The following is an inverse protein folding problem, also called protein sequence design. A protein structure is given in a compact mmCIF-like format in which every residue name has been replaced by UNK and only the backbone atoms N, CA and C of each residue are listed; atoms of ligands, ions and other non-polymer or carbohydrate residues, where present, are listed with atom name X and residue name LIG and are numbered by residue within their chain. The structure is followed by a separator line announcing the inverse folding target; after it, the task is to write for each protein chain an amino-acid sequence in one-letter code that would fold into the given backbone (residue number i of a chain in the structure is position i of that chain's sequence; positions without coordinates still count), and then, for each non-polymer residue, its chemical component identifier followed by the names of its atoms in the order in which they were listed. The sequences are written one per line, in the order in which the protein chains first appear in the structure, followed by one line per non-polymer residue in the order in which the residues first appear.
data_IF_179722431491
#
_entry.id   IF_179722431491
#
_cell.length_a   1.000
_cell.length_b   1.000
_cell.length_c   1.000
_cell.angle_alpha   90.00
_cell.angle_beta   90.00
_cell.angle_gamma   90.00
#
_symmetry.space_group_name_H-M   'P 1'
#
loop_
_entity.id
_entity.type
_entity.pdbx_description
1 polymer ?
#
# COMPACT_ATOMS: atom_id res chain seq x y z
N UNK A 1 9.74 -11.07 -2.59
CA UNK A 1 8.60 -10.08 -3.08
C UNK A 1 8.79 -8.91 -3.88
N UNK A 2 7.89 -8.86 -4.89
CA UNK A 2 8.37 -7.80 -5.72
C UNK A 2 7.58 -6.20 -5.58
N UNK A 3 8.32 -5.06 -5.72
CA UNK A 3 7.94 -4.12 -5.53
C UNK A 3 8.35 -3.42 -7.01
N UNK A 4 7.26 -2.75 -7.53
CA UNK A 4 7.56 -1.60 -8.64
C UNK A 4 6.59 -0.48 -8.07
N UNK A 5 7.18 0.52 -8.82
CA UNK A 5 6.72 2.43 -8.61
C UNK A 5 6.74 3.13 -9.81
N UNK A 6 5.36 3.29 -10.20
CA UNK A 6 5.53 3.96 -11.41
C UNK A 6 4.47 5.32 -11.32
N UNK A 7 5.02 6.07 -11.76
CA UNK A 7 3.88 7.26 -12.06
C UNK A 7 2.98 7.65 -13.51
N UNK A 8 1.61 7.77 -13.11
CA UNK A 8 0.80 7.08 -13.99
C UNK A 8 -0.23 8.34 -13.69
N UNK A 9 -0.75 9.53 -14.48
CA UNK A 9 -1.60 10.54 -14.88
C UNK A 9 -1.54 11.32 -12.90
N UNK A 10 0.18 11.42 -12.85
CA UNK A 10 -0.22 12.48 -11.97
C UNK A 10 -0.31 11.38 -10.69
N UNK A 11 -0.38 10.37 -10.34
CA UNK A 11 -0.74 9.50 -9.58
C UNK A 11 0.65 8.57 -9.03
N UNK A 12 0.90 8.11 -7.96
CA UNK A 12 2.06 7.12 -7.64
C UNK A 12 1.55 6.01 -7.89
N UNK A 13 1.79 4.71 -8.27
CA UNK A 13 1.13 3.60 -8.65
C UNK A 13 2.08 2.27 -7.51
N UNK A 14 2.11 2.01 -6.84
CA UNK A 14 3.11 1.10 -6.31
C UNK A 14 2.43 -0.98 -5.93
N UNK A 15 3.17 -1.46 -7.11
CA UNK A 15 2.45 -2.47 -7.26
C UNK A 15 3.29 -3.26 -6.44
N UNK A 16 2.48 -4.18 -5.62
CA UNK A 16 3.42 -5.43 -4.52
C UNK A 16 2.90 -6.80 -5.04
N UNK A 17 3.85 -7.59 -5.46
CA UNK A 17 3.43 -9.06 -5.91
C UNK A 17 4.42 -9.79 -5.35
N UNK A 18 3.96 -11.00 -4.31
CA UNK A 18 4.04 -11.98 -3.36
C UNK A 18 3.47 -11.60 -2.03
N UNK A 19 4.71 -12.33 -1.06
CA UNK A 19 3.92 -12.58 0.79
C UNK A 19 5.10 -10.99 0.74
N UNK A 20 3.92 -10.18 1.50
CA UNK A 20 4.49 -8.94 2.32
C UNK A 20 4.37 -9.52 3.91
N UNK A 21 5.62 -10.84 3.85
CA UNK A 21 5.65 -11.47 5.31
C UNK A 21 6.61 -10.65 6.37
N UNK A 22 6.98 -10.58 7.40
CA UNK A 22 7.79 -10.16 8.80
C UNK A 22 8.97 -9.84 7.59
N UNK A 23 9.15 -10.87 7.38
CA UNK A 23 10.90 -10.97 6.24
C UNK A 23 10.76 -9.83 5.02
N UNK A 24 9.85 -9.50 4.61
CA UNK A 24 9.94 -9.11 3.43
C UNK A 24 9.64 -7.62 3.42
N UNK A 25 8.98 -7.51 5.12
CA UNK A 25 8.56 -5.54 5.13
C UNK A 25 9.74 -4.90 5.22
N UNK A 26 10.96 -5.25 5.55
CA UNK A 26 11.98 -4.45 5.46
C UNK A 26 12.50 -3.82 4.23
N UNK A 27 12.74 -4.51 3.06
CA UNK A 27 12.98 -4.56 1.98
C UNK A 27 11.69 -3.53 1.13
N UNK A 28 10.21 -4.73 1.49
CA UNK A 28 9.21 -3.40 0.92
C UNK A 28 9.22 -1.42 1.58
N UNK A 29 9.74 -1.40 3.04
CA UNK A 29 9.87 -0.11 3.17
C UNK A 29 10.66 0.32 2.64
N UNK A 30 12.03 -0.23 2.52
CA UNK A 30 12.83 0.83 1.90
C UNK A 30 12.29 0.90 0.49
N UNK A 31 11.90 0.15 -0.33
CA UNK A 31 11.59 0.14 -1.57
C UNK A 31 10.57 1.21 -1.96
N UNK A 32 9.44 1.17 -0.42
CA UNK A 32 7.85 2.12 -0.88
C UNK A 32 8.29 3.99 0.15
N UNK A 33 10.03 3.88 -0.47
CA UNK A 33 9.80 4.83 0.71
C UNK A 33 9.88 6.74 -0.42
N UNK A 34 9.97 6.11 -1.66
CA UNK A 34 9.20 7.56 -2.43
C UNK A 34 7.62 7.71 -2.43
N UNK A 35 6.71 7.00 -1.66
CA UNK A 35 5.73 7.13 -1.36
C UNK A 35 5.20 7.83 0.15
N UNK A 36 6.47 8.26 0.66
CA UNK A 36 6.68 8.54 2.07
C UNK A 36 6.43 10.31 1.52
N UNK A 37 6.90 10.59 0.32
CA UNK A 37 6.80 12.14 -0.29
C UNK A 37 6.53 12.17 -1.58
N UNK A 38 5.46 12.04 -1.69
CA UNK A 38 4.18 11.96 -2.75
C UNK A 38 4.30 13.61 -3.36
N UNK A 39 4.01 14.38 -2.36
CA UNK A 39 4.26 15.66 -2.74
C UNK A 39 2.61 16.06 -3.06
N UNK A 40 1.43 15.19 -2.31
CA UNK A 40 0.37 15.47 -2.59
C UNK A 40 -0.34 14.68 -3.54
N UNK A 41 0.31 14.16 -4.31
CA UNK A 41 -0.49 13.33 -4.90
C UNK A 41 -0.86 11.98 -4.58
N UNK A 42 -2.00 11.75 -5.16
CA UNK A 42 -2.50 10.34 -4.92
C UNK A 42 -2.12 9.19 -5.14
N UNK A 43 -1.93 8.39 -4.54
CA UNK A 43 -1.10 6.99 -4.32
C UNK A 43 -2.08 5.99 -4.20
N UNK A 44 -1.93 5.40 -5.45
CA UNK A 44 -2.66 3.39 -5.63
C UNK A 44 -1.76 2.34 -5.37
N UNK A 45 -1.84 1.45 -4.24
CA UNK A 45 -1.42 0.22 -3.81
C UNK A 45 -1.76 -0.41 -4.67
N UNK A 46 -1.20 -1.47 -6.00
CA UNK A 46 -1.58 -2.55 -6.51
C UNK A 46 -1.88 -3.56 -6.33
N UNK A 47 -2.82 -4.01 -5.49
CA UNK A 47 -2.64 -5.75 -4.66
C UNK A 47 -3.03 -6.64 -5.97
N UNK A 48 -3.28 -6.72 -7.10
CA UNK A 48 -3.48 -7.56 -7.66
C UNK A 48 -2.80 -8.68 -7.44
N UNK A 49 -1.84 -9.11 -7.34
CA UNK A 49 -0.41 -10.34 -7.29
C UNK A 49 -0.14 -10.12 -5.67
N UNK A 50 -0.54 -9.74 -4.96
CA UNK A 50 -0.60 -9.42 -3.37
C UNK A 50 -1.14 -11.03 -2.66
N UNK A 51 -0.42 -11.72 -2.25
CA UNK A 51 -0.67 -13.23 -1.32
C UNK A 51 -1.18 -12.98 -0.24
N UNK A 52 0.03 -12.55 0.20
CA UNK A 52 -0.43 -12.18 1.77
C UNK A 52 0.26 -10.97 2.50
N UNK A 53 -0.64 -10.77 3.64
CA UNK A 53 0.22 -9.18 4.16
C UNK A 53 0.17 -9.66 5.80
N UNK A 54 1.39 -9.32 6.44
CA UNK A 54 2.08 -9.75 7.62
C UNK A 54 1.20 -8.22 8.37
N UNK A 55 1.09 -8.41 9.83
CA UNK A 55 0.86 -6.98 10.40
C UNK A 55 2.24 -5.86 10.52
N UNK A 56 3.12 -6.40 10.25
CA UNK A 56 4.54 -5.47 9.91
C UNK A 56 4.46 -4.66 8.67
N UNK A 57 3.46 -5.79 7.31
CA UNK A 57 3.08 -4.90 6.10
C UNK A 57 1.83 -4.08 6.39
N UNK A 58 0.91 -4.04 7.18
CA UNK A 58 -0.38 -2.83 7.65
C UNK A 58 0.48 -1.93 8.29
N UNK A 59 1.36 -1.97 8.79
CA UNK A 59 1.96 -0.86 9.74
C UNK A 59 2.61 -0.11 8.32
N UNK A 60 3.53 -0.65 7.63
CA UNK A 60 4.44 0.05 6.60
C UNK A 60 2.81 0.94 5.54
N UNK A 61 2.10 0.17 5.48
CA UNK A 61 0.68 1.01 4.24
C UNK A 61 0.25 1.70 5.61
N UNK A 62 0.21 1.69 6.61
CA UNK A 62 -0.38 2.78 7.52
C UNK A 62 0.42 4.11 7.30
N UNK A 63 2.01 3.60 7.52
CA UNK A 63 2.60 5.02 7.70
C UNK A 63 2.88 6.10 6.36
N UNK A 64 2.32 5.20 5.41
CA UNK A 64 2.27 5.46 3.76
C UNK A 64 1.10 6.65 3.75
N UNK A 65 -0.09 5.98 4.47
CA UNK A 65 -1.27 6.44 4.33
C UNK A 65 -0.80 7.99 5.09
N UNK A 66 -0.71 7.77 6.17
CA UNK A 66 -0.65 8.68 7.02
C UNK A 66 0.71 10.01 6.13
N UNK A 67 1.34 9.61 5.98
CA UNK A 67 2.48 10.63 4.67
C UNK A 67 1.73 11.30 3.82
N UNK A 68 1.03 10.46 3.46
CA UNK A 68 -0.20 10.66 2.33
C UNK A 68 -1.39 11.72 2.65
N UNK A 69 -1.49 11.35 3.12
CA UNK A 69 -2.38 12.47 3.49
C UNK A 69 -2.54 13.56 4.53
N UNK A 70 -1.49 13.40 5.10
CA UNK A 70 -0.73 14.91 5.46
C UNK A 70 -0.36 15.62 4.32
N UNK A 71 0.33 15.68 3.35
CA UNK A 71 0.12 16.09 2.41
C UNK A 71 -0.78 16.79 1.43
N UNK A 72 -1.80 16.10 1.43
CA UNK A 72 -3.12 16.35 0.92
C UNK A 72 -3.75 14.99 -0.02
N UNK A 73 -3.18 14.48 -0.17
CA UNK A 73 -3.27 12.98 -1.57
C UNK A 73 -3.81 12.30 -0.35
N UNK A 74 -4.74 11.31 -1.46
CA UNK A 74 -5.38 9.98 -0.95
C UNK A 74 -4.62 8.68 -0.74
N UNK A 75 -5.03 7.79 -0.39
CA UNK A 75 -4.26 6.05 -0.55
C UNK A 75 -5.53 5.27 -1.30
N UNK A 76 -5.50 4.56 -2.02
CA UNK A 76 -6.41 3.45 -2.80
C UNK A 76 -5.82 2.16 -2.75
N UNK A 77 -6.41 1.17 -2.08
CA UNK A 77 -5.91 -0.04 -2.43
C UNK A 77 -6.79 -0.61 -3.68
N UNK A 78 -6.06 -1.64 -4.42
CA UNK A 78 -7.01 -1.74 -5.16
C UNK A 78 -6.79 -3.22 -6.17
N UNK A 79 -7.32 -3.69 -6.48
CA UNK A 79 -7.51 -5.44 -6.86
C UNK A 79 -7.21 -6.34 -5.66
N UNK A 80 -7.58 -6.30 -4.63
CA UNK A 80 -7.63 -6.94 -3.43
C UNK A 80 -8.00 -8.18 -3.74
N UNK A 81 -7.71 -9.19 -3.55
CA UNK A 81 -8.28 -10.59 -3.52
C UNK A 81 -9.38 -10.67 -1.96
N UNK A 82 -9.71 -11.70 -1.35
CA UNK A 82 -10.72 -11.58 -1.03
C UNK A 82 -9.94 -11.84 0.71
N UNK A 83 -9.06 -12.83 0.38
CA UNK A 83 -8.29 -12.98 1.66
C UNK A 83 -7.17 -11.45 2.37
N UNK A 84 -6.76 -10.98 1.23
CA UNK A 84 -6.19 -9.92 1.37
C UNK A 84 -7.57 -8.85 2.25
N UNK A 85 -8.35 -8.44 1.26
CA UNK A 85 -9.57 -7.50 1.61
C UNK A 85 -10.27 -8.05 3.22
N UNK A 86 -10.00 -8.98 3.53
CA UNK A 86 -10.94 -9.64 4.84
C UNK A 86 -9.52 -9.50 6.17
N UNK A 87 -8.03 -9.06 5.57
CA UNK A 87 -7.33 -9.03 6.43
C UNK A 87 -7.26 -7.22 7.09
N UNK A 88 -7.65 -6.45 5.57
CA UNK A 88 -8.15 -5.27 5.94
C UNK A 88 -9.27 -4.77 6.86
N UNK A 89 -9.94 -5.71 6.34
CA UNK A 89 -11.75 -5.35 7.05
C UNK A 89 -11.51 -5.45 8.60
N UNK A 90 -11.11 -6.82 8.74
CA UNK A 90 -10.93 -7.19 10.35
C UNK A 90 -10.44 -6.33 11.14
N UNK A 91 -9.42 -5.73 10.39
CA UNK A 91 -8.00 -4.86 11.47
C UNK A 91 -9.07 -3.50 11.21
N UNK A 92 -10.17 -3.19 10.56
CA UNK A 92 -10.49 -2.01 10.60
C UNK A 92 -9.82 -0.51 9.62
N UNK A 93 -8.54 -1.28 9.08
CA UNK A 93 -8.29 -0.48 8.14
C UNK A 93 -8.70 0.13 7.06
N UNK A 94 -9.37 -1.19 6.51
CA UNK A 94 -9.91 -0.62 5.60
C UNK A 94 -10.98 0.76 5.02
N UNK A 95 -11.27 1.48 6.32
CA UNK A 95 -12.43 2.40 6.24
C UNK A 95 -11.53 2.97 5.70
N UNK A 96 -10.18 3.04 6.08
CA UNK A 96 -9.01 4.71 5.94
C UNK A 96 -8.57 4.31 4.61
N UNK A 97 -8.36 3.59 3.53
CA UNK A 97 -8.54 3.80 2.24
C UNK A 97 -9.31 4.11 1.51
N UNK A 98 -9.01 4.62 0.37
CA UNK A 98 -9.95 3.97 -0.65
C UNK A 98 -9.85 2.95 -1.33
N UNK A 99 -11.03 1.85 -1.90
CA UNK A 99 -11.00 0.59 -2.35
C UNK A 99 -11.07 0.86 -4.05
N UNK A 100 -10.65 0.19 -4.42
CA UNK A 100 -10.77 0.24 -5.56
C UNK A 100 -10.89 -1.18 -6.70
#
# INVERSE_FOLDING_TARGET
MKTDIQELDGKIVATLDGELDTAAAIEVEQALQPLYHSDGRDVVIECEHLEYIASSGLRILLGILKAVKAAGGKVALRNMNDDIKSVFTMTGLISLFEVE
#
